data_IF_406606241774
#
_entry.id   IF_406606241774
#
_cell.length_a   1.000
_cell.length_b   1.000
_cell.length_c   1.000
_cell.angle_alpha   90.00
_cell.angle_beta   90.00
_cell.angle_gamma   90.00
#
_symmetry.space_group_name_H-M   'P 1'
#
loop_
_entity.id
_entity.type
_entity.pdbx_description
1 polymer ?
#
# COMPACT_ATOMS: atom_id res chain seq x y z
N UNK A 1 13.60 -18.07 13.01
CA UNK A 1 14.30 -17.90 12.02
C UNK A 1 15.10 -16.85 11.28
N UNK A 2 16.57 -17.37 10.97
CA UNK A 2 17.34 -16.46 10.33
C UNK A 2 18.15 -16.49 9.44
N UNK A 3 18.18 -15.32 8.30
CA UNK A 3 18.93 -15.17 7.13
C UNK A 3 20.04 -14.55 7.34
N UNK A 4 20.93 -14.92 6.41
CA UNK A 4 22.17 -14.29 5.93
C UNK A 4 22.11 -12.58 5.02
N UNK A 5 22.80 -11.84 5.30
CA UNK A 5 22.97 -10.74 4.17
C UNK A 5 23.94 -11.63 3.17
N UNK A 6 23.51 -11.43 1.89
CA UNK A 6 24.84 -11.88 0.62
C UNK A 6 24.45 -11.16 0.18
N UNK A 7 26.17 -10.49 -0.35
CA UNK A 7 26.50 -9.92 -2.06
C UNK A 7 25.91 -10.74 -3.01
N UNK A 8 25.75 -9.98 -3.79
CA UNK A 8 25.06 -10.15 -5.27
C UNK A 8 25.20 -9.26 -6.03
N UNK A 9 26.20 -9.23 -6.87
CA UNK A 9 26.91 -8.25 -7.92
C UNK A 9 27.12 -7.03 -7.03
N UNK A 10 26.83 -5.89 -7.26
CA UNK A 10 26.97 -4.52 -6.40
C UNK A 10 26.19 -4.34 -5.29
N UNK A 11 25.09 -5.31 -4.79
CA UNK A 11 24.18 -5.20 -3.86
C UNK A 11 23.85 -6.28 -2.92
N UNK A 12 23.53 -5.59 -1.95
CA UNK A 12 23.41 -6.83 -0.44
C UNK A 12 21.91 -7.55 -1.00
N UNK A 13 21.60 -8.79 -0.47
CA UNK A 13 20.71 -8.90 -0.38
C UNK A 13 20.01 -10.13 0.89
N UNK A 14 18.85 -10.22 1.28
CA UNK A 14 18.37 -11.08 2.03
C UNK A 14 17.13 -12.18 1.70
N UNK A 15 17.56 -13.21 1.87
CA UNK A 15 16.88 -14.51 1.03
C UNK A 15 15.23 -14.60 1.59
N UNK A 16 13.97 -14.80 1.24
CA UNK A 16 12.85 -14.85 2.05
C UNK A 16 12.51 -16.84 2.40
N UNK A 17 12.57 -16.84 3.49
CA UNK A 17 12.47 -18.17 3.38
C UNK A 17 11.33 -18.70 2.91
N UNK A 18 11.19 -19.94 2.73
CA UNK A 18 10.06 -20.74 2.04
C UNK A 18 8.88 -20.98 2.82
N UNK A 19 8.83 -20.94 3.94
CA UNK A 19 7.42 -20.54 4.81
C UNK A 19 6.72 -19.08 4.12
N UNK A 20 7.68 -18.29 4.12
CA UNK A 20 6.65 -16.99 3.57
C UNK A 20 6.60 -17.07 1.90
N UNK A 21 4.93 -16.99 1.92
CA UNK A 21 4.85 -16.55 0.26
C UNK A 21 4.44 -15.82 -0.15
N UNK A 22 5.51 -14.98 -0.88
CA UNK A 22 5.21 -13.66 -0.65
C UNK A 22 3.81 -13.56 -2.30
N UNK A 23 3.08 -12.28 -1.62
CA UNK A 23 1.85 -11.64 -2.14
C UNK A 23 2.05 -10.94 -3.25
N UNK A 24 3.30 -9.94 -4.01
CA UNK A 24 3.99 -9.29 -4.97
C UNK A 24 5.65 -9.26 -5.06
N UNK A 25 5.50 -9.09 -6.40
CA UNK A 25 7.09 -9.16 -6.63
C UNK A 25 7.70 -7.72 -6.59
N UNK A 26 7.34 -6.49 -6.11
CA UNK A 26 7.64 -5.14 -5.97
C UNK A 26 7.46 -4.74 -4.60
N UNK A 27 8.17 -4.72 -3.95
CA UNK A 27 7.99 -3.47 -2.40
C UNK A 27 8.45 -2.45 -2.26
N UNK A 28 8.09 -1.58 -1.71
CA UNK A 28 9.04 -0.61 -1.24
C UNK A 28 9.33 -0.73 0.12
N UNK A 29 11.13 0.13 0.29
CA UNK A 29 11.46 -0.21 1.61
C UNK A 29 12.22 0.90 1.86
N UNK A 30 11.66 0.77 3.19
CA UNK A 30 12.19 1.74 4.46
C UNK A 30 13.19 1.32 5.50
N UNK A 31 14.04 1.83 6.36
CA UNK A 31 14.39 1.46 7.62
C UNK A 31 13.56 2.59 8.44
N UNK A 32 12.98 1.96 9.73
CA UNK A 32 12.31 2.41 10.77
C UNK A 32 13.32 2.73 11.92
N UNK A 33 12.96 3.47 13.15
CA UNK A 33 13.51 4.22 14.14
C UNK A 33 14.31 3.02 14.61
N UNK A 34 14.06 2.02 14.76
CA UNK A 34 14.83 1.07 15.46
C UNK A 34 15.78 -0.09 14.73
N UNK A 35 15.70 0.59 13.52
CA UNK A 35 17.23 -0.06 12.27
C UNK A 35 16.35 -1.04 11.41
N UNK A 36 15.18 -1.28 11.78
CA UNK A 36 14.33 -2.50 11.06
C UNK A 36 13.94 -2.28 9.66
N UNK A 37 14.32 -2.76 8.64
CA UNK A 37 13.84 -2.76 7.13
C UNK A 37 12.50 -3.25 7.39
N UNK A 38 11.88 -2.69 6.66
CA UNK A 38 10.21 -2.95 5.89
C UNK A 38 10.43 -3.31 5.02
N UNK A 39 10.07 -4.17 4.57
CA UNK A 39 9.06 -4.16 2.74
C UNK A 39 7.63 -4.48 3.02
N UNK A 40 7.20 -2.97 2.12
CA UNK A 40 5.96 -3.41 1.83
C UNK A 40 5.30 -3.54 0.48
N UNK A 41 4.71 -4.48 0.28
CA UNK A 41 4.10 -5.06 -0.97
C UNK A 41 4.00 -3.36 -1.71
N UNK A 42 4.09 -3.07 -3.46
CA UNK A 42 3.57 -2.18 -3.72
C UNK A 42 2.58 -2.23 -4.43
N UNK A 43 1.30 -1.31 -3.61
CA UNK A 43 -0.11 -2.08 -4.63
C UNK A 43 -0.20 -0.75 -5.75
N UNK A 44 -0.92 -1.28 -6.36
CA UNK A 44 -1.82 0.00 -7.19
C UNK A 44 -2.49 0.80 -6.42
N UNK A 45 -2.66 2.34 -6.45
CA UNK A 45 -3.17 3.33 -5.48
C UNK A 45 -4.64 2.89 -6.43
N UNK A 46 -5.67 2.27 -5.39
CA UNK A 46 -7.27 2.28 -6.04
C UNK A 46 -7.47 3.68 -6.52
N UNK A 47 -7.36 4.76 -5.67
CA UNK A 47 -7.79 6.16 -6.22
C UNK A 47 -7.02 6.43 -7.48
N UNK A 48 -5.98 6.01 -7.98
CA UNK A 48 -5.53 6.40 -9.52
C UNK A 48 -5.93 5.00 -10.43
N UNK A 49 -6.97 4.11 -10.26
CA UNK A 49 -7.24 3.25 -11.15
C UNK A 49 -8.52 3.53 -11.76
N UNK A 50 -8.82 4.06 -12.73
CA UNK A 50 -10.13 4.28 -13.34
C UNK A 50 -10.94 3.15 -13.29
N UNK A 51 -10.55 2.15 -12.96
CA UNK A 51 -11.36 0.50 -13.67
C UNK A 51 -12.26 0.57 -11.93
N UNK A 52 -11.39 1.13 -11.04
CA UNK A 52 -11.68 0.72 -9.68
C UNK A 52 -12.34 2.11 -9.11
N UNK A 53 -12.25 3.37 -9.91
CA UNK A 53 -13.21 4.64 -9.71
C UNK A 53 -14.32 4.49 -10.31
N UNK A 54 -14.39 3.78 -11.26
CA UNK A 54 -15.82 3.49 -11.85
C UNK A 54 -16.81 2.39 -11.42
N UNK A 55 -16.32 1.49 -10.99
CA UNK A 55 -16.77 0.40 -10.34
C UNK A 55 -17.46 0.57 -8.32
N UNK A 56 -17.00 1.54 -8.38
CA UNK A 56 -17.54 1.58 -7.00
C UNK A 56 -17.79 3.24 -6.51
N UNK A 57 -19.42 3.22 -5.94
CA UNK A 57 -19.92 4.66 -5.02
C UNK A 57 -19.00 5.00 -4.15
N UNK A 58 -18.41 6.50 -4.73
CA UNK A 58 -18.36 7.01 -3.34
C UNK A 58 -19.11 8.26 -3.00
N UNK A 59 -20.59 7.73 -3.00
CA UNK A 59 -21.06 8.92 -2.56
C UNK A 59 -21.22 8.56 -0.73
N UNK A 60 -21.64 10.01 -0.21
CA UNK A 60 -21.76 9.48 1.25
C UNK A 60 -22.56 10.95 1.99
N UNK A 61 -23.38 10.96 2.91
CA UNK A 61 -24.07 12.02 3.72
C UNK A 61 -23.59 12.75 3.86
N UNK A 62 -23.72 14.29 3.74
CA UNK A 62 -23.07 15.52 4.45
C UNK A 62 -23.09 15.52 5.97
N UNK A 63 -22.39 15.50 6.50
CA UNK A 63 -22.16 15.38 8.28
C UNK A 63 -21.87 16.60 8.84
N UNK A 64 -21.45 17.98 8.20
CA UNK A 64 -20.52 18.96 8.91
C UNK A 64 -21.62 19.94 8.54
N UNK A 65 -22.53 20.15 7.84
CA UNK A 65 -23.89 20.95 7.48
C UNK A 65 -22.85 21.98 6.65
N UNK A 66 -23.08 21.96 5.12
CA UNK A 66 -22.26 23.53 4.48
C UNK A 66 -22.63 23.05 2.86
N UNK A 67 -22.11 23.48 2.28
CA UNK A 67 -22.19 23.71 0.98
C UNK A 67 -21.14 22.49 0.66
N UNK A 68 -22.03 21.66 -0.30
CA UNK A 68 -21.28 20.48 -1.42
C UNK A 68 -20.40 20.29 -1.87
N UNK A 69 -19.15 19.72 -1.71
CA UNK A 69 -17.74 20.05 -2.82
C UNK A 69 -17.79 18.96 -3.68
N UNK A 70 -18.14 17.85 -3.05
CA UNK A 70 -17.54 16.31 -3.49
C UNK A 70 -19.11 15.57 -4.07
N UNK A 71 -19.30 14.04 -3.76
CA UNK A 71 -19.98 13.49 -4.02
C UNK A 71 -20.85 13.26 -2.64
N UNK A 72 -20.87 14.55 -1.42
CA UNK A 72 -21.78 14.32 -0.50
C UNK A 72 -23.28 14.71 -1.13
N UNK A 73 -24.29 13.56 -0.29
CA UNK A 73 -25.42 13.81 -0.38
C UNK A 73 -26.25 14.54 0.64
N UNK A 74 -27.05 15.57 0.48
CA UNK A 74 -27.79 16.08 1.90
C UNK A 74 -28.80 15.15 2.35
N UNK A 75 -28.33 15.37 3.53
CA UNK A 75 -29.13 14.56 5.10
C UNK A 75 -30.58 14.96 4.82
N UNK A 76 -31.68 14.44 4.56
CA UNK A 76 -33.19 15.19 4.78
C UNK A 76 -33.31 15.10 6.10
#
# INVERSE_FOLDING_TARGET
>A
MSVKLRKVGNSNTLTVPNNIKPIAHEFDVFQGRDGMIVFVPKHKNPFHDESFIQSHDFTQSEEFGGKLIGNEILKD
#
